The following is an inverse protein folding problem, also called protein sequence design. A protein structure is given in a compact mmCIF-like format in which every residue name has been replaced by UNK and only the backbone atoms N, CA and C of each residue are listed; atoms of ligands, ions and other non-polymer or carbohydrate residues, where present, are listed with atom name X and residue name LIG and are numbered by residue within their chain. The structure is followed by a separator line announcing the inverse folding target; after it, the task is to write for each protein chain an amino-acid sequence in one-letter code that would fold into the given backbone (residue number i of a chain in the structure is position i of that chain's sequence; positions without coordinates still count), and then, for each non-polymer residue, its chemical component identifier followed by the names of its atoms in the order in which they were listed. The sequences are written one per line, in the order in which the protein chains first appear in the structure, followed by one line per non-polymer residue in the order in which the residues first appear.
data_IF_477983188381
#
_entry.id   IF_477983188381
#
_cell.length_a   1.000
_cell.length_b   1.000
_cell.length_c   1.000
_cell.angle_alpha   90.00
_cell.angle_beta   90.00
_cell.angle_gamma   90.00
#
_symmetry.space_group_name_H-M   'P 1'
#
loop_
_entity.id
_entity.type
_entity.pdbx_description
1 polymer ?
#
# COMPACT_ATOMS: atom_id res chain seq x y z
N UNK A 1 1.64 10.80 6.11
CA UNK A 1 1.60 11.46 4.96
C UNK A 1 2.42 10.70 3.96
N UNK A 2 3.96 10.62 3.92
CA UNK A 2 4.61 9.69 3.01
C UNK A 2 3.89 8.65 3.08
N UNK A 3 3.49 7.69 3.69
CA UNK A 3 2.84 6.39 3.87
C UNK A 3 1.73 6.29 3.28
N UNK A 4 0.87 7.05 3.01
CA UNK A 4 -0.87 7.10 2.21
C UNK A 4 -0.13 7.75 0.58
N UNK A 5 0.66 8.75 0.78
CA UNK A 5 1.47 8.82 -0.50
C UNK A 5 1.62 7.81 -1.63
N UNK A 6 2.08 7.13 -1.11
CA UNK A 6 2.80 5.88 -1.44
C UNK A 6 1.55 4.78 -1.90
N UNK A 7 0.58 4.59 -1.28
CA UNK A 7 -0.61 4.04 -2.20
C UNK A 7 -1.10 4.66 -2.71
N UNK A 8 -1.70 6.21 -2.94
CA UNK A 8 -2.14 7.09 -3.76
C UNK A 8 -1.45 6.53 -5.34
N UNK A 9 -0.47 6.73 -5.25
CA UNK A 9 0.04 6.74 -6.37
C UNK A 9 0.30 5.46 -7.58
N UNK A 10 -0.58 4.10 -6.75
CA UNK A 10 -0.73 3.36 -7.19
C UNK A 10 -2.11 3.05 -7.84
N UNK A 11 -3.15 4.12 -7.24
CA UNK A 11 -4.27 4.05 -7.69
C UNK A 11 -4.51 4.56 -9.13
N UNK A 12 -5.47 3.80 -9.95
CA UNK A 12 -5.59 4.11 -11.16
C UNK A 12 -5.66 5.67 -11.74
N UNK A 13 -5.03 5.99 -12.81
CA UNK A 13 -4.49 7.77 -12.95
C UNK A 13 -3.96 8.59 -11.53
N UNK A 14 -2.76 7.55 -11.25
CA UNK A 14 -2.40 8.17 -10.23
C UNK A 14 -2.52 9.02 -8.93
N UNK A 15 -3.75 8.49 -8.75
CA UNK A 15 -4.35 9.03 -7.51
C UNK A 15 -5.73 10.50 -7.71
N UNK A 16 -5.37 10.82 -9.35
CA UNK A 16 -6.22 11.96 -9.78
C UNK A 16 -7.98 11.19 -10.14
N UNK A 17 -8.04 10.07 -10.42
CA UNK A 17 -9.13 9.26 -10.49
C UNK A 17 -10.40 9.86 -9.31
N UNK A 18 -11.57 9.77 -9.80
CA UNK A 18 -13.23 10.29 -8.90
C UNK A 18 -12.98 9.32 -7.91
N UNK A 19 -12.67 8.30 -8.19
CA UNK A 19 -13.12 7.13 -6.92
C UNK A 19 -11.49 6.74 -6.01
N UNK A 20 -10.68 7.79 -6.43
CA UNK A 20 -9.42 8.34 -5.48
C UNK A 20 -9.94 8.83 -3.96
N UNK A 21 -10.45 8.30 -3.06
CA UNK A 21 -10.64 9.40 -1.85
C UNK A 21 -9.04 9.52 -0.76
N UNK A 22 -8.95 10.83 -0.17
CA UNK A 22 -8.11 11.05 0.45
C UNK A 22 -9.16 11.50 1.64
N UNK A 23 -9.43 11.32 2.90
CA UNK A 23 -9.74 11.32 4.31
C UNK A 23 -8.76 11.71 4.87
N UNK A 24 -8.75 13.14 5.67
CA UNK A 24 -8.60 13.68 6.87
C UNK A 24 -8.68 13.96 7.63
N UNK A 25 -8.54 13.62 9.04
CA UNK A 25 -8.93 13.33 10.15
C UNK A 25 -8.12 14.74 10.94
N UNK A 26 -8.20 15.66 11.23
CA UNK A 26 -7.43 16.67 11.82
C UNK A 26 -6.72 16.54 13.01
N UNK A 27 -8.57 16.63 14.03
CA UNK A 27 -8.22 15.97 15.23
C UNK A 27 -7.52 14.60 15.74
N UNK A 28 -7.38 13.44 14.70
CA UNK A 28 -7.00 12.29 15.10
C UNK A 28 -5.39 12.31 14.56
N UNK A 29 -4.85 13.57 14.04
CA UNK A 29 -3.85 13.44 12.89
C UNK A 29 -3.66 12.29 12.09
N UNK A 30 -4.79 11.73 11.57
CA UNK A 30 -5.08 10.89 10.40
C UNK A 30 -4.93 11.08 9.56
N UNK A 31 -4.55 10.60 8.32
CA UNK A 31 -4.81 10.55 6.93
C UNK A 31 -4.86 8.92 6.39
N UNK A 32 -6.32 8.97 5.64
CA UNK A 32 -6.14 7.69 4.87
C UNK A 32 -6.69 7.86 3.49
N UNK A 33 -5.92 6.70 2.19
CA UNK A 33 -6.31 7.02 1.30
C UNK A 33 -7.29 5.58 0.53
N UNK A 34 -8.62 5.99 0.17
CA UNK A 34 -8.97 4.60 -0.52
C UNK A 34 -9.26 4.87 -1.92
N UNK A 35 -9.56 3.72 -2.39
CA UNK A 35 -9.92 3.29 -3.56
C UNK A 35 -11.09 2.96 -4.02
N UNK A 36 -12.35 3.52 -4.27
CA UNK A 36 -13.65 3.12 -4.41
C UNK A 36 -13.86 2.80 -5.90
N UNK A 37 -12.57 1.42 -6.16
CA UNK A 37 -12.93 0.54 -7.44
C UNK A 37 -12.01 -0.62 -7.07
N UNK A 38 -12.70 -1.27 -8.42
CA UNK A 38 -12.25 -2.40 -8.45
C UNK A 38 -10.73 -2.44 -9.43
N UNK A 39 -9.53 -3.23 -8.97
CA UNK A 39 -8.19 -3.10 -9.03
C UNK A 39 -8.22 -4.34 -9.31
N UNK A 40 -6.83 -5.10 -10.50
CA UNK A 40 -6.00 -6.20 -10.38
C UNK A 40 -5.66 -6.52 -9.14
N UNK A 41 -6.01 -7.71 -8.66
CA UNK A 41 -5.21 -8.18 -7.44
C UNK A 41 -3.50 -7.93 -7.18
N UNK A 42 -2.82 -8.24 -8.76
CA UNK A 42 -1.26 -7.48 -8.23
C UNK A 42 -1.41 -6.52 -7.86
N UNK A 43 -2.29 -5.23 -8.66
CA UNK A 43 -1.88 -3.98 -8.61
C UNK A 43 -1.69 -3.75 -7.36
N UNK A 44 -3.36 -4.44 -6.42
CA UNK A 44 -3.66 -3.94 -5.16
C UNK A 44 -2.72 -4.34 -3.90
N UNK A 45 -2.28 -5.61 -3.98
CA UNK A 45 -1.04 -6.17 -3.63
C UNK A 45 0.21 -5.00 -3.79
N UNK A 46 0.80 -4.50 -5.16
CA UNK A 46 1.85 -3.30 -5.35
C UNK A 46 1.32 -2.97 -4.22
N UNK A 47 0.22 -1.97 -4.51
CA UNK A 47 -0.52 -0.80 -3.74
C UNK A 47 -0.31 -0.63 -2.22
N UNK A 48 -0.56 -1.74 -1.65
CA UNK A 48 -0.18 -2.45 -0.29
C UNK A 48 0.42 -2.64 0.28
N UNK A 49 1.59 -2.77 -0.37
CA UNK A 49 2.84 -3.33 0.12
C UNK A 49 3.85 -2.17 0.09
N UNK A 50 3.81 -1.30 -1.50
CA UNK A 50 4.59 -0.27 -1.67
C UNK A 50 5.11 0.60 -0.11
N UNK A 51 4.22 0.81 0.53
CA UNK A 51 4.53 1.93 1.77
C UNK A 51 5.82 0.99 2.66
N UNK A 52 5.75 -0.49 3.04
CA UNK A 52 6.56 -1.42 3.48
C UNK A 52 7.83 -1.53 2.49
N UNK A 53 8.06 -1.82 1.47
CA UNK A 53 9.15 -1.51 0.97
C UNK A 53 9.74 0.04 0.68
N UNK A 54 8.91 0.56 0.66
CA UNK A 54 9.83 2.26 0.15
C UNK A 54 9.82 2.87 1.70
N UNK A 55 9.58 2.91 2.25
CA UNK A 55 9.77 3.02 3.75
C UNK A 55 10.55 2.21 4.58
N UNK A 56 10.35 1.13 4.61
CA UNK A 56 11.24 0.27 5.94
C UNK A 56 12.23 -0.58 4.87
N UNK A 57 11.35 -1.86 3.70
CA UNK A 57 12.74 -2.32 3.42
C UNK A 57 14.18 -1.58 2.22
N UNK A 58 13.82 -0.55 2.19
CA UNK A 58 14.73 0.46 0.89
C UNK A 58 15.31 1.34 2.01
N UNK A 59 14.76 1.66 3.08
CA UNK A 59 15.70 3.20 4.13
C UNK A 59 16.73 1.60 4.95
N UNK A 60 16.09 0.24 5.41
CA UNK A 60 16.85 -0.58 5.87
C UNK A 60 18.20 -0.88 5.35
N UNK A 61 17.69 -0.98 3.94
CA UNK A 61 18.83 -1.55 3.08
C UNK A 61 20.48 -0.10 2.72
N UNK A 62 19.47 0.74 2.66
CA UNK A 62 20.84 2.04 2.71
C UNK A 62 21.39 2.04 4.08
N UNK A 63 20.31 1.82 5.14
CA UNK A 63 20.69 1.70 6.57
C UNK A 63 22.34 1.15 6.62
N UNK A 64 21.96 -0.15 6.09
CA UNK A 64 23.05 -1.32 6.31
C UNK A 64 24.40 -0.88 5.55
N UNK A 65 24.37 -0.02 4.35
CA UNK A 65 25.15 0.29 3.65
C UNK A 65 26.33 1.46 3.98
N UNK A 66 25.49 2.65 5.09
CA UNK A 66 26.13 3.70 5.18
C UNK A 66 26.19 3.58 6.87
N UNK A 67 25.87 2.70 7.16
CA UNK A 67 26.55 2.55 8.64
C UNK A 67 27.80 2.19 9.06
N UNK A 68 28.38 1.57 8.20
CA UNK A 68 30.27 1.44 8.33
C UNK A 68 30.67 2.73 7.73
N UNK A 69 30.31 3.43 7.24
CA UNK A 69 30.79 5.06 6.65
C UNK A 69 30.48 6.22 7.38
N UNK A 70 31.88 6.97 7.57
CA UNK A 70 31.29 8.29 8.52
C UNK A 70 29.87 9.06 8.21
N UNK A 71 28.67 8.56 7.61
CA UNK A 71 27.57 9.18 7.61
C UNK A 71 27.23 10.25 9.05
N UNK A 72 27.04 11.17 8.96
CA UNK A 72 26.31 11.47 10.21
C UNK A 72 25.04 11.12 11.14
N UNK A 73 24.98 10.86 12.64
CA UNK A 73 24.29 10.27 13.13
C UNK A 73 23.07 10.83 13.01
N UNK A 74 23.10 12.21 12.70
CA UNK A 74 21.45 12.49 12.63
C UNK A 74 20.81 11.83 11.45
N UNK A 75 21.67 11.37 10.58
CA UNK A 75 21.07 11.12 9.39
C UNK A 75 20.61 9.75 9.40
N UNK A 76 21.48 8.51 9.92
CA UNK A 76 21.06 7.30 10.58
C UNK A 76 20.11 7.64 11.87
N UNK A 77 19.96 8.20 12.48
CA UNK A 77 18.83 7.98 13.47
C UNK A 77 17.69 8.25 12.39
N UNK A 78 17.54 9.28 11.67
CA UNK A 78 15.99 10.36 11.03
C UNK A 78 15.87 8.66 10.28
N UNK A 79 16.79 7.82 9.58
CA UNK A 79 16.45 6.82 8.82
C UNK A 79 15.45 5.97 9.12
N UNK A 80 16.10 5.36 10.69
CA UNK A 80 15.52 4.87 11.60
C UNK A 80 14.07 4.89 12.27
N UNK A 81 14.32 6.22 12.47
CA UNK A 81 12.97 6.75 12.79
C UNK A 81 11.75 6.71 11.86
N UNK A 82 12.19 6.70 10.66
CA UNK A 82 11.71 6.98 9.76
C UNK A 82 11.25 5.00 9.19
N UNK A 83 11.80 4.11 9.53
CA UNK A 83 11.64 2.64 9.63
C UNK A 83 10.66 2.41 10.21
N UNK A 84 10.94 2.90 11.70
CA UNK A 84 9.93 2.40 13.04
C UNK A 84 8.54 2.83 12.74
N UNK A 85 8.35 4.23 12.23
CA UNK A 85 7.45 5.24 12.24
C UNK A 85 6.33 3.98 11.02
N UNK A 86 6.73 4.12 10.52
CA UNK A 86 6.44 3.50 8.64
C UNK A 86 5.87 1.41 9.14
N UNK A 87 6.89 1.00 9.56
CA UNK A 87 6.29 -0.57 10.15
C UNK A 87 5.56 -0.65 11.11
N UNK A 88 5.16 0.30 11.98
CA UNK A 88 3.97 0.17 12.85
C UNK A 88 2.44 0.85 11.79
N UNK A 89 2.39 1.65 10.78
CA UNK A 89 1.61 1.79 10.15
C UNK A 89 1.44 0.28 9.43
N UNK A 90 2.56 -0.18 8.39
CA UNK A 90 2.53 -1.08 7.74
C UNK A 90 1.64 -2.27 8.13
N UNK A 91 1.74 -2.53 9.36
CA UNK A 91 1.55 -3.98 9.63
C UNK A 91 -0.03 -4.70 9.27
N UNK A 92 -1.10 -3.40 9.33
CA UNK A 92 -2.35 -3.85 8.50
C UNK A 92 -2.42 -4.04 7.40
N UNK A 93 -1.31 -3.39 6.41
CA UNK A 93 -1.13 -3.76 4.87
C UNK A 93 -0.75 -4.57 4.68
N UNK A 94 0.13 -5.03 5.35
CA UNK A 94 0.96 -6.58 5.51
C UNK A 94 0.20 -7.64 5.85
N UNK A 95 -1.01 -7.93 6.49
CA UNK A 95 -2.02 -8.74 7.03
C UNK A 95 -2.76 -8.93 5.84
N UNK A 96 -3.57 -7.43 5.67
CA UNK A 96 -4.44 -7.57 4.59
C UNK A 96 -3.81 -7.86 3.10
N UNK A 97 -2.51 -7.80 2.93
CA UNK A 97 -2.22 -8.58 1.02
C UNK A 97 -1.71 -10.09 1.87
N UNK A 98 -1.62 -10.22 2.90
CA UNK A 98 -1.70 -12.09 3.13
C UNK A 98 -2.72 -12.50 3.17
N UNK A 99 -4.01 -12.13 3.18
CA UNK A 99 -4.75 -12.12 2.78
C UNK A 99 -6.03 -12.50 1.86
N UNK A 100 -5.78 -11.40 1.26
CA UNK A 100 -5.59 -11.41 -0.49
C UNK A 100 -5.22 -12.41 -1.27
N UNK A 101 -3.76 -12.78 -1.35
CA UNK A 101 -3.11 -13.31 -1.53
C UNK A 101 -3.26 -14.64 -1.58
N UNK A 102 -3.82 -14.98 -0.39
CA UNK A 102 -4.40 -16.57 0.06
C UNK A 102 -5.55 -16.46 -0.60
N UNK A 103 -6.68 -15.63 -0.63
CA UNK A 103 -8.03 -16.36 -0.99
C UNK A 103 -8.51 -15.25 -2.25
N UNK A 104 -7.92 -14.41 -2.98
CA UNK A 104 -7.59 -14.34 -4.36
C UNK A 104 -7.17 -14.80 -5.03
N UNK A 105 -7.62 -15.27 -6.55
CA UNK A 105 -7.26 -15.94 -7.84
C UNK A 105 -6.23 -14.84 -8.17
N UNK A 106 -5.44 -15.68 -9.16
CA UNK A 106 -4.31 -14.29 -9.91
C UNK A 106 -5.24 -13.38 -10.86
N UNK A 107 -5.87 -14.06 -11.50
CA UNK A 107 -7.07 -12.64 -12.19
C UNK A 107 -8.36 -12.40 -11.56
N UNK A 108 -7.81 -12.31 -10.16
CA UNK A 108 -9.39 -12.20 -9.83
C UNK A 108 -9.13 -10.53 -9.50
N UNK A 109 -10.44 -9.70 -9.21
CA UNK A 109 -10.07 -8.07 -9.09
C UNK A 109 -10.73 -8.10 -7.34
N UNK A 110 -9.78 -7.01 -6.10
CA UNK A 110 -9.91 -6.36 -5.86
C UNK A 110 -10.72 -4.79 -5.42
N UNK A 111 -11.55 -4.73 -4.86
CA UNK A 111 -12.19 -3.33 -4.60
C UNK A 111 -12.39 -2.79 -3.30
N UNK A 112 -12.46 -1.97 -3.03
CA UNK A 112 -12.70 -1.20 -1.49
C UNK A 112 -13.64 -0.22 -1.91
N UNK A 113 -14.69 -0.96 -0.44
CA UNK A 113 -16.42 -0.27 -0.10
C UNK A 113 -16.64 -0.28 0.97
N UNK A 114 -17.05 0.86 1.57
CA UNK A 114 -17.02 1.45 2.97
C UNK A 114 -15.71 0.49 3.92
N UNK A 115 -14.52 1.11 3.90
CA UNK A 115 -13.88 0.35 4.69
C UNK A 115 -13.78 -0.59 4.68
N UNK A 116 -14.34 -1.78 3.50
CA UNK A 116 -13.74 -3.04 3.33
C UNK A 116 -13.20 -3.66 2.14
N UNK A 117 -12.63 -4.33 2.25
CA UNK A 117 -11.87 -5.45 1.11
C UNK A 117 -12.58 -6.14 0.54
N UNK A 118 -13.53 -6.01 -0.97
CA UNK A 118 -14.59 -7.22 -1.32
C UNK A 118 -13.42 -7.30 -2.30
N UNK A 119 -13.43 -8.62 -3.08
CA UNK A 119 -12.87 -9.49 -4.27
C UNK A 119 -14.12 -10.13 -5.02
N UNK A 120 -13.73 -9.76 -6.32
CA UNK A 120 -14.62 -10.76 -7.27
C UNK A 120 -13.49 -11.95 -8.58
N UNK A 121 -13.75 -12.99 -8.56
CA UNK A 121 -13.21 -13.90 -10.08
C UNK A 121 -13.51 -12.98 -11.17
N UNK A 122 -12.38 -13.64 -11.72
CA UNK A 122 -12.53 -12.77 -13.15
C UNK A 122 -13.50 -13.44 -13.97
N UNK A 123 -14.54 -12.47 -14.77
CA UNK A 123 -15.55 -13.13 -15.21
C UNK A 123 -15.18 -14.02 -16.64
N UNK A 124 -15.37 -15.45 -16.48
CA UNK A 124 -15.03 -16.38 -17.44
C UNK A 124 -15.44 -15.60 -18.83
N UNK A 125 -14.54 -15.52 -19.72
CA UNK A 125 -14.77 -14.72 -20.60
C UNK A 125 -15.28 -15.81 -22.15
N UNK A 126 -16.48 -16.40 -22.08
CA UNK A 126 -16.72 -17.49 -22.44
C UNK A 126 -18.31 -18.07 -22.64
N UNK A 127 -19.36 -17.37 -21.13
CA UNK A 127 -20.09 -18.20 -20.76
C UNK A 127 -21.57 -17.55 -21.55
N UNK A 128 -22.03 -17.13 -22.73
CA UNK A 128 -22.53 -16.55 -23.28
C UNK A 128 -22.91 -16.50 -24.80
N UNK A 129 -22.49 -17.98 -24.94
CA UNK A 129 -22.57 -18.74 -26.50
C UNK A 129 -23.17 -20.08 -26.13
N UNK A 130 -24.33 -19.95 -25.89
CA UNK A 130 -25.26 -21.85 -25.88
C UNK A 130 -26.77 -21.41 -25.53
#
# INVERSE_FOLDING_TARGET
MAHEFLHLVWHPGWGLSSQSLMLIWPRRLLVAVYYEGFMPRTRWLVMRLSPLVGLTVLPTLVLLVIYPCEVSFFWQQFIVLVILVNSLGAGGDLVASVIVARQVASGGQVGNWNGRAYWRAEKAIGSEAA
#
